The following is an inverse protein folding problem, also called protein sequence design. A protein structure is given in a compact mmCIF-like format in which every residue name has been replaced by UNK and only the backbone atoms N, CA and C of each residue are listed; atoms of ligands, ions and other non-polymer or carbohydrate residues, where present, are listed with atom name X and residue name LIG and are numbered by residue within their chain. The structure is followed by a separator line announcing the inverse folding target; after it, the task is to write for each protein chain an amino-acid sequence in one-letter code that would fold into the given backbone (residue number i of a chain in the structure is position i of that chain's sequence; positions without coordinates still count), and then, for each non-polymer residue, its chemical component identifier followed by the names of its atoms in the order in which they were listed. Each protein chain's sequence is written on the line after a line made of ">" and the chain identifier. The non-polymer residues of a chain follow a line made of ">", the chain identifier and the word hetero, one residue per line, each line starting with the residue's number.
data_IF_182899036408
#
_entry.id   IF_182899036408
#
_cell.length_a   1.000
_cell.length_b   1.000
_cell.length_c   1.000
_cell.angle_alpha   90.00
_cell.angle_beta   90.00
_cell.angle_gamma   90.00
#
_symmetry.space_group_name_H-M   'P 1'
#
loop_
_entity.id
_entity.type
_entity.pdbx_description
1 polymer ?
#
# COMPACT_ATOMS: atom_id res chain seq x y z
N UNK A 1 4.88 45.75 -27.54
CA UNK A 1 5.03 45.01 -25.85
C UNK A 1 3.17 45.14 -25.92
N UNK A 2 2.70 44.01 -25.77
CA UNK A 2 1.36 43.26 -25.82
C UNK A 2 1.00 42.82 -24.62
N UNK A 3 0.63 43.25 -23.28
CA UNK A 3 0.17 42.92 -22.25
C UNK A 3 -0.85 41.90 -21.91
N UNK A 4 -1.05 40.57 -21.97
CA UNK A 4 -2.27 40.10 -22.47
C UNK A 4 -2.60 39.93 -20.55
N UNK A 5 -3.57 39.94 -20.59
CA UNK A 5 -4.49 40.00 -18.88
C UNK A 5 -5.14 38.41 -18.97
N UNK A 6 -4.22 37.50 -17.73
CA UNK A 6 -4.35 36.34 -17.37
C UNK A 6 -5.65 36.36 -16.67
N UNK A 7 -6.82 35.84 -17.26
CA UNK A 7 -7.80 36.00 -16.83
C UNK A 7 -7.61 34.01 -16.01
N UNK A 8 -7.14 34.23 -14.75
CA UNK A 8 -7.47 33.29 -13.84
C UNK A 8 -9.04 32.55 -13.60
N UNK A 9 -9.50 31.81 -14.16
CA UNK A 9 -10.90 31.26 -14.21
C UNK A 9 -10.55 30.11 -13.67
N UNK A 10 -10.45 30.48 -12.16
CA UNK A 10 -10.87 29.43 -11.33
C UNK A 10 -12.58 29.08 -11.27
N UNK A 11 -12.96 28.03 -12.04
CA UNK A 11 -14.55 27.87 -12.11
C UNK A 11 -15.03 27.74 -9.96
N UNK A 12 -14.93 28.70 -9.80
CA UNK A 12 -15.88 28.66 -8.39
C UNK A 12 -17.19 28.55 -8.23
N UNK A 13 -17.89 27.35 -7.54
CA UNK A 13 -19.30 27.42 -7.12
C UNK A 13 -19.84 29.13 -6.75
N UNK A 14 -20.65 29.94 -7.44
CA UNK A 14 -21.02 30.96 -6.93
C UNK A 14 -21.76 30.57 -5.66
N UNK A 15 -21.35 30.96 -4.63
CA UNK A 15 -21.87 31.03 -2.79
C UNK A 15 -23.01 31.80 -3.22
N UNK A 16 -24.57 31.82 -2.60
CA UNK A 16 -25.14 32.91 -2.25
C UNK A 16 -24.57 33.75 -1.34
N UNK A 17 -25.36 34.55 -1.67
CA UNK A 17 -24.39 36.02 -0.79
C UNK A 17 -25.36 36.42 0.26
N UNK A 18 -24.54 37.26 1.16
CA UNK A 18 -25.77 37.95 2.14
C UNK A 18 -26.35 38.87 1.66
N UNK A 19 -27.31 39.58 2.15
CA UNK A 19 -27.77 41.03 1.55
C UNK A 19 -28.03 42.01 3.28
N UNK A 20 -28.20 43.05 3.30
CA UNK A 20 -28.18 44.47 4.08
C UNK A 20 -27.85 44.31 5.30
N UNK A 21 -27.81 44.03 6.58
CA UNK A 21 -27.46 44.07 7.59
C UNK A 21 -26.73 42.98 7.86
N UNK A 22 -26.98 41.46 7.37
CA UNK A 22 -26.12 39.99 7.61
C UNK A 22 -24.90 40.29 7.04
N UNK A 23 -24.00 39.38 7.50
CA UNK A 23 -23.04 39.48 7.55
C UNK A 23 -22.70 38.37 7.08
N UNK A 24 -21.72 37.78 6.08
CA UNK A 24 -21.61 36.44 5.69
C UNK A 24 -19.40 36.66 5.79
N UNK A 25 -19.05 35.69 5.02
CA UNK A 25 -17.95 35.27 4.76
C UNK A 25 -17.15 35.58 4.09
N UNK A 26 -15.97 36.16 4.06
CA UNK A 26 -15.07 37.75 3.37
C UNK A 26 -14.92 36.13 1.63
N UNK A 27 -15.60 36.73 0.45
CA UNK A 27 -15.13 35.82 -0.46
C UNK A 27 -14.21 35.25 -1.03
N UNK A 28 -13.09 36.10 -0.81
CA UNK A 28 -11.75 36.17 -1.01
C UNK A 28 -11.21 35.13 -0.44
N UNK A 29 -11.48 35.36 1.00
CA UNK A 29 -10.29 34.26 1.55
C UNK A 29 -11.06 32.74 1.75
N UNK A 30 -12.76 32.58 1.18
CA UNK A 30 -13.09 31.81 0.98
C UNK A 30 -12.27 30.74 -0.57
N UNK A 31 -12.57 31.73 -1.53
CA UNK A 31 -12.42 31.25 -2.51
C UNK A 31 -10.82 30.80 -2.30
N UNK A 32 -10.15 31.27 -1.91
CA UNK A 32 -8.62 31.26 -1.67
C UNK A 32 -8.46 29.41 -0.90
N UNK A 33 -8.99 29.06 -0.34
CA UNK A 33 -9.41 28.29 0.61
C UNK A 33 -9.42 27.10 0.01
N UNK A 34 -10.68 27.13 -0.87
CA UNK A 34 -10.93 26.22 -1.54
C UNK A 34 -10.17 25.67 -3.02
N UNK A 35 -9.75 26.67 -3.33
CA UNK A 35 -8.61 26.41 -4.44
C UNK A 35 -7.06 25.72 -3.88
N UNK A 36 -7.00 26.14 -2.69
CA UNK A 36 -5.64 25.35 -1.90
C UNK A 36 -6.33 23.92 -1.83
N UNK A 37 -7.67 23.71 -1.61
CA UNK A 37 -8.32 22.65 -1.12
C UNK A 37 -8.35 21.09 -2.31
N UNK A 38 -8.68 22.22 -3.66
CA UNK A 38 -8.54 21.48 -4.60
C UNK A 38 -7.72 20.83 -5.16
N UNK A 39 -6.33 21.96 -5.13
CA UNK A 39 -5.42 21.97 -5.54
C UNK A 39 -4.50 20.22 -4.92
N UNK A 40 -4.55 20.38 -3.54
CA UNK A 40 -4.09 19.76 -3.12
C UNK A 40 -4.73 18.30 -2.87
N UNK A 41 -6.08 18.70 -3.38
CA UNK A 41 -6.81 16.57 -3.45
C UNK A 41 -6.24 16.50 -4.52
N UNK A 42 -5.91 17.35 -6.08
CA UNK A 42 -5.63 16.94 -7.14
C UNK A 42 -4.10 16.35 -7.55
N UNK A 43 -3.38 17.04 -6.34
CA UNK A 43 -2.32 16.65 -6.33
C UNK A 43 -1.71 15.57 -5.65
N UNK A 44 -2.84 14.77 -4.75
CA UNK A 44 -2.74 13.65 -4.06
C UNK A 44 -1.77 13.75 -3.28
N UNK A 45 -1.61 15.03 -2.60
CA UNK A 45 -0.61 15.59 -1.43
C UNK A 45 -0.79 15.06 -0.19
N UNK A 46 -1.12 14.12 0.57
CA UNK A 46 -1.79 14.23 1.76
C UNK A 46 -0.85 15.07 3.18
N UNK A 47 0.22 15.79 3.09
CA UNK A 47 0.80 16.66 3.48
C UNK A 47 0.36 17.95 3.22
N UNK A 48 -0.62 18.30 2.13
CA UNK A 48 -0.75 19.98 1.86
C UNK A 48 -2.08 20.36 2.60
N UNK A 49 -3.02 19.79 2.75
CA UNK A 49 -4.04 19.83 3.52
C UNK A 49 -4.44 18.10 3.47
N UNK A 50 -5.20 18.24 5.02
CA UNK A 50 -5.78 17.40 5.91
C UNK A 50 -7.36 17.37 5.97
N UNK A 51 -8.31 16.72 6.69
CA UNK A 51 -9.60 16.66 6.61
C UNK A 51 -9.85 17.53 7.96
N UNK A 52 -8.69 17.35 8.91
CA UNK A 52 -8.51 17.88 10.07
C UNK A 52 -8.44 20.02 10.08
N UNK A 53 -7.82 20.29 9.04
CA UNK A 53 -7.41 21.43 8.61
C UNK A 53 -8.34 22.26 8.15
N UNK A 54 -9.35 21.26 7.36
CA UNK A 54 -10.31 21.64 6.55
C UNK A 54 -11.40 22.15 8.16
N UNK A 55 -11.86 21.14 8.75
CA UNK A 55 -12.60 21.10 10.17
C UNK A 55 -12.35 22.52 10.72
N UNK A 56 -11.00 22.95 10.76
CA UNK A 56 -10.67 24.13 11.70
C UNK A 56 -10.81 25.69 11.09
N UNK A 57 -10.90 25.40 9.68
CA UNK A 57 -10.91 26.94 8.43
C UNK A 57 -11.94 27.72 9.20
N UNK A 58 -11.48 29.06 9.17
CA UNK A 58 -11.96 30.12 9.44
C UNK A 58 -12.21 31.35 8.78
N UNK A 59 -13.01 31.79 8.44
CA UNK A 59 -13.13 33.03 7.62
C UNK A 59 -13.71 34.41 8.45
N UNK A 60 -12.87 35.96 7.98
CA UNK A 60 -13.53 36.84 8.34
C UNK A 60 -15.12 37.27 7.97
N UNK A 61 -15.87 37.80 8.85
CA UNK A 61 -16.75 38.06 8.24
C UNK A 61 -17.17 39.71 7.68
N UNK A 62 -17.44 40.00 6.38
CA UNK A 62 -18.11 41.03 6.09
C UNK A 62 -19.23 41.68 5.18
N UNK A 63 -19.92 42.58 5.47
CA UNK A 63 -20.97 42.94 4.58
C UNK A 63 -21.30 42.20 2.93
N UNK A 64 -22.09 41.74 2.59
CA UNK A 64 -21.74 41.13 1.47
C UNK A 64 -21.34 40.11 0.99
N UNK A 65 -21.00 39.74 2.03
CA UNK A 65 -19.76 38.24 2.17
C UNK A 65 -21.10 36.95 1.43
N UNK A 66 -20.47 35.36 1.40
CA UNK A 66 -21.28 34.63 1.14
C UNK A 66 -21.85 33.46 2.65
N UNK A 67 -22.74 33.69 2.44
CA UNK A 67 -24.16 32.63 3.38
C UNK A 67 -22.98 31.54 3.91
N UNK A 68 -22.92 31.90 5.59
CA UNK A 68 -21.87 30.86 6.28
C UNK A 68 -22.42 29.52 6.30
N UNK A 69 -24.02 29.23 6.41
CA UNK A 69 -24.60 28.14 6.13
C UNK A 69 -24.00 27.18 4.63
N UNK A 70 -24.05 28.05 3.32
CA UNK A 70 -23.75 27.55 2.02
C UNK A 70 -22.50 27.14 2.37
N UNK A 71 -21.10 27.88 3.06
CA UNK A 71 -20.17 27.70 2.99
C UNK A 71 -19.42 26.69 3.89
N UNK A 72 -20.58 26.40 4.89
CA UNK A 72 -19.97 25.45 5.83
C UNK A 72 -20.16 23.92 5.52
N UNK A 73 -21.72 23.91 4.95
CA UNK A 73 -22.09 22.98 4.30
C UNK A 73 -21.45 22.28 2.81
N UNK A 74 -20.46 23.20 2.57
CA UNK A 74 -19.72 22.73 1.29
C UNK A 74 -18.19 22.28 1.80
N UNK A 75 -17.90 23.06 2.99
CA UNK A 75 -16.55 22.20 3.94
C UNK A 75 -16.97 21.42 4.17
N UNK A 76 -17.56 20.81 4.58
CA UNK A 76 -18.54 19.68 5.27
C UNK A 76 -18.07 18.70 4.42
N UNK A 77 -18.71 18.99 2.62
CA UNK A 77 -18.18 18.04 2.27
C UNK A 77 -16.81 18.04 1.35
N UNK A 78 -16.37 18.61 1.74
CA UNK A 78 -14.75 18.51 1.21
C UNK A 78 -13.77 17.79 2.45
N UNK A 79 -14.57 17.93 3.85
CA UNK A 79 -14.01 17.56 5.40
C UNK A 79 -14.16 15.84 4.80
N UNK A 80 -15.28 15.40 4.20
CA UNK A 80 -15.77 14.19 4.27
C UNK A 80 -14.59 13.36 3.08
N UNK A 81 -14.55 14.16 1.76
CA UNK A 81 -13.49 13.60 0.92
C UNK A 81 -12.47 13.32 1.78
N UNK A 82 -11.62 13.88 2.16
CA UNK A 82 -10.55 14.44 2.34
C UNK A 82 -10.39 13.33 3.50
N UNK A 83 -11.52 13.02 4.59
CA UNK A 83 -11.13 11.96 5.21
C UNK A 83 -11.46 10.76 5.28
N UNK A 84 -12.19 10.42 3.93
CA UNK A 84 -12.01 9.49 3.03
C UNK A 84 -10.75 8.52 2.36
N UNK A 85 -10.40 9.98 1.69
CA UNK A 85 -8.57 9.51 0.89
C UNK A 85 -7.75 9.45 2.39
N UNK A 86 -8.15 9.57 3.59
CA UNK A 86 -6.81 9.86 4.26
C UNK A 86 -7.49 7.98 5.26
N UNK A 87 -8.64 8.03 4.68
CA UNK A 87 -8.65 6.31 5.44
C UNK A 87 -8.54 5.62 4.27
N UNK A 88 -8.44 5.85 3.44
CA UNK A 88 -7.68 4.45 2.12
C UNK A 88 -6.76 4.59 2.12
N UNK A 89 -5.96 5.89 2.19
CA UNK A 89 -4.53 5.96 2.12
C UNK A 89 -3.89 5.22 3.51
N UNK A 90 -4.61 5.00 4.47
CA UNK A 90 -4.36 4.17 6.06
C UNK A 90 -4.34 2.84 6.10
N UNK A 91 -5.51 2.31 4.75
CA UNK A 91 -5.66 1.63 5.16
C UNK A 91 -4.76 0.74 3.58
N UNK A 92 -4.77 1.30 2.99
CA UNK A 92 -3.73 0.74 1.56
C UNK A 92 -1.88 0.52 2.07
N UNK A 93 -1.73 1.84 2.94
CA UNK A 93 -0.78 2.11 3.55
C UNK A 93 -0.16 0.40 4.67
N UNK A 94 -1.20 0.93 6.00
CA UNK A 94 -1.13 -0.74 6.72
C UNK A 94 -1.44 -1.96 6.04
N UNK A 95 -2.28 -1.96 5.26
CA UNK A 95 -2.28 -3.13 4.64
C UNK A 95 -1.32 -3.75 3.72
N UNK A 96 -0.82 -3.35 3.17
CA UNK A 96 0.86 -3.17 2.59
C UNK A 96 1.83 -3.50 3.22
N UNK A 97 1.70 -2.79 4.85
CA UNK A 97 2.67 -2.77 5.77
C UNK A 97 1.96 -4.43 6.32
N UNK A 98 1.09 -4.44 6.83
CA UNK A 98 0.94 -6.38 7.01
C UNK A 98 0.99 -7.24 6.21
N UNK A 99 0.77 -7.05 4.96
CA UNK A 99 1.07 -8.21 3.46
C UNK A 99 2.40 -8.28 3.36
N UNK A 100 3.25 -7.32 3.75
CA UNK A 100 4.43 -7.37 4.15
C UNK A 100 4.87 -8.17 4.95
N UNK A 101 4.31 -8.25 6.22
CA UNK A 101 4.60 -8.79 7.29
C UNK A 101 5.24 -9.95 7.54
N UNK A 102 3.46 -10.41 7.14
CA UNK A 102 3.29 -11.46 6.94
C UNK A 102 3.79 -12.21 5.70
N UNK A 103 4.34 -12.06 4.90
CA UNK A 103 4.86 -12.53 3.95
C UNK A 103 6.28 -12.93 4.15
N UNK A 104 6.91 -11.75 5.02
CA UNK A 104 8.40 -11.73 6.09
C UNK A 104 8.28 -12.68 6.63
N UNK A 105 7.55 -13.04 7.60
CA UNK A 105 7.31 -14.10 8.91
C UNK A 105 7.06 -15.42 8.13
N UNK A 106 6.20 -15.98 7.18
CA UNK A 106 6.44 -16.67 6.17
C UNK A 106 7.43 -17.19 5.51
N UNK A 107 8.26 -15.94 4.83
CA UNK A 107 9.99 -16.06 4.62
C UNK A 107 10.69 -16.89 5.58
N UNK A 108 10.21 -16.47 6.62
CA UNK A 108 11.47 -16.84 8.26
C UNK A 108 10.97 -17.98 8.24
N UNK A 109 10.12 -18.70 8.74
CA UNK A 109 9.66 -20.12 8.94
C UNK A 109 10.54 -20.58 7.39
N UNK A 110 10.21 -20.53 6.56
CA UNK A 110 10.44 -21.11 5.17
C UNK A 110 12.22 -21.47 6.07
N UNK A 111 12.67 -20.33 5.89
CA UNK A 111 14.20 -19.89 5.69
C UNK A 111 14.64 -20.79 6.80
N UNK A 112 14.62 -21.05 8.11
CA UNK A 112 14.46 -21.43 9.13
C UNK A 112 14.67 -22.93 8.98
N UNK A 113 13.64 -23.58 8.39
CA UNK A 113 13.86 -24.82 7.67
C UNK A 113 14.57 -25.27 6.67
N UNK A 114 15.29 -24.07 6.14
CA UNK A 114 16.09 -24.58 4.98
C UNK A 114 17.41 -24.33 4.88
N UNK A 115 17.58 -23.95 6.26
CA UNK A 115 18.80 -23.88 7.06
C UNK A 115 19.47 -24.43 8.24
N UNK A 116 18.16 -25.74 8.27
CA UNK A 116 18.48 -27.02 9.22
C UNK A 116 20.00 -27.34 8.38
N UNK A 117 20.94 -28.30 9.25
CA UNK A 117 21.85 -29.17 8.79
C UNK A 117 21.25 -30.17 7.32
N UNK A 118 21.87 -30.27 6.53
CA UNK A 118 21.80 -31.10 5.15
C UNK A 118 21.28 -32.23 5.48
N UNK A 119 20.61 -33.05 4.84
CA UNK A 119 19.83 -34.68 5.07
C UNK A 119 18.64 -34.20 6.12
N UNK A 120 18.47 -33.37 7.16
CA UNK A 120 17.25 -33.26 8.27
C UNK A 120 16.64 -31.97 7.87
N UNK A 121 16.34 -31.80 6.85
CA UNK A 121 15.32 -29.86 6.67
C UNK A 121 14.01 -30.71 6.51
N UNK A 122 13.67 -32.33 5.69
CA UNK A 122 12.68 -32.81 5.88
C UNK A 122 12.58 -34.31 6.58
N UNK A 123 11.27 -34.43 6.54
CA UNK A 123 11.63 -36.21 7.40
C UNK A 123 11.53 -36.58 6.01
N UNK A 124 11.94 -37.74 6.75
CA UNK A 124 12.47 -38.94 5.52
C UNK A 124 11.54 -39.91 5.44
N UNK A 125 11.07 -40.23 4.05
CA UNK A 125 9.83 -41.65 4.22
C UNK A 125 10.68 -43.06 4.60
N UNK A 126 10.21 -44.13 4.98
CA UNK A 126 10.43 -45.05 5.61
C UNK A 126 11.14 -45.55 4.93
N UNK A 127 12.48 -46.52 4.92
CA UNK A 127 13.66 -47.39 3.98
C UNK A 127 12.82 -48.13 2.75
N UNK A 128 12.05 -48.47 3.19
CA UNK A 128 11.15 -49.16 2.26
C UNK A 128 10.28 -47.97 0.48
N UNK A 129 9.82 -47.02 1.31
CA UNK A 129 9.25 -46.22 0.44
C UNK A 129 10.35 -44.95 -0.40
N UNK A 130 9.92 -44.80 -1.31
CA UNK A 130 10.48 -43.44 -1.98
C UNK A 130 10.09 -42.29 -1.67
N UNK A 131 10.77 -41.34 -2.04
CA UNK A 131 10.69 -40.12 -1.71
C UNK A 131 11.90 -39.08 -2.73
N UNK A 132 12.08 -37.86 -2.77
CA UNK A 132 12.77 -37.20 -3.14
C UNK A 132 13.97 -37.39 -2.34
N UNK A 133 15.32 -37.32 -3.46
CA UNK A 133 16.49 -37.30 -3.60
C UNK A 133 16.93 -36.30 -2.53
N UNK A 134 17.68 -36.75 -1.20
CA UNK A 134 18.04 -35.78 -0.18
C UNK A 134 19.34 -34.71 -0.92
N UNK A 135 20.52 -35.35 -1.53
CA UNK A 135 21.23 -34.39 -2.00
C UNK A 135 20.33 -33.24 -3.06
N UNK A 136 19.68 -33.78 -3.70
CA UNK A 136 19.28 -33.13 -4.50
C UNK A 136 18.23 -31.85 -4.34
N UNK A 137 17.56 -31.72 -3.23
CA UNK A 137 16.44 -30.93 -2.49
C UNK A 137 17.55 -30.36 -1.71
N UNK A 138 18.21 -30.62 -1.03
CA UNK A 138 19.18 -29.82 -0.43
C UNK A 138 20.42 -28.91 -1.54
N UNK A 139 20.46 -29.41 -2.16
CA UNK A 139 21.33 -28.00 -3.53
C UNK A 139 20.38 -27.23 -4.08
N UNK A 140 19.30 -27.41 -3.85
CA UNK A 140 17.94 -26.68 -4.34
C UNK A 140 17.57 -25.76 -2.66
N UNK A 141 17.40 -26.13 -1.70
CA UNK A 141 16.82 -25.35 -0.62
C UNK A 141 18.39 -24.58 -0.06
N UNK A 142 19.68 -24.57 -0.65
CA UNK A 142 20.54 -23.80 -0.16
C UNK A 142 20.75 -22.57 -1.24
N UNK A 143 20.00 -22.46 -2.43
CA UNK A 143 20.33 -21.78 -3.15
C UNK A 143 18.87 -21.12 -2.62
N UNK A 144 17.52 -21.59 -2.75
CA UNK A 144 16.46 -20.70 -2.07
C UNK A 144 16.82 -20.01 -0.82
N UNK A 145 17.57 -20.44 0.13
CA UNK A 145 18.17 -20.16 1.44
C UNK A 145 19.20 -18.81 1.54
N UNK A 146 19.66 -18.79 0.74
CA UNK A 146 20.53 -17.60 -0.10
C UNK A 146 19.71 -16.75 -0.99
N UNK A 147 18.74 -16.77 -1.62
CA UNK A 147 17.83 -15.96 -2.64
C UNK A 147 16.78 -15.10 -1.26
N UNK A 148 16.27 -15.89 -0.30
CA UNK A 148 15.66 -15.27 1.31
C UNK A 148 16.93 -14.60 1.69
N UNK A 149 18.07 -15.02 2.37
CA UNK A 149 18.80 -14.13 3.26
C UNK A 149 19.28 -13.04 2.12
N UNK A 150 19.98 -13.22 1.76
CA UNK A 150 21.28 -12.20 0.46
C UNK A 150 20.73 -11.86 -0.83
N UNK A 151 19.58 -12.40 -1.38
CA UNK A 151 19.02 -11.95 -2.37
C UNK A 151 19.08 -12.34 -4.00
N UNK A 152 20.08 -13.37 -3.66
CA UNK A 152 20.45 -13.71 -5.01
C UNK A 152 19.58 -14.13 -5.93
N UNK A 153 19.27 -13.90 -7.32
CA UNK A 153 18.83 -14.01 -8.55
C UNK A 153 18.43 -15.34 -8.65
N UNK A 154 17.23 -15.49 -8.22
CA UNK A 154 16.10 -16.73 -8.46
C UNK A 154 15.03 -16.28 -9.03
N UNK A 155 14.41 -16.54 -10.26
CA UNK A 155 13.08 -16.73 -10.56
C UNK A 155 11.48 -17.54 -9.96
N UNK A 156 10.75 -17.25 -9.78
CA UNK A 156 9.41 -17.66 -9.23
C UNK A 156 9.32 -19.59 -10.24
N UNK A 157 9.46 -19.31 -11.54
CA UNK A 157 9.20 -19.96 -12.32
C UNK A 157 10.55 -21.27 -12.36
N UNK A 158 11.36 -20.31 -11.87
CA UNK A 158 12.88 -21.51 -11.53
C UNK A 158 12.40 -22.45 -10.54
N UNK A 159 11.89 -21.90 -9.43
CA UNK A 159 11.40 -22.89 -8.30
C UNK A 159 10.17 -23.71 -8.80
N UNK A 160 9.55 -23.43 -9.61
CA UNK A 160 8.38 -23.85 -9.94
C UNK A 160 8.58 -25.16 -10.65
N UNK A 161 9.74 -25.14 -11.76
CA UNK A 161 10.21 -25.98 -12.71
C UNK A 161 11.20 -26.77 -12.15
N UNK A 162 11.46 -27.19 -11.03
CA UNK A 162 12.33 -28.21 -10.44
C UNK A 162 11.47 -29.57 -9.85
N UNK A 163 12.56 -30.24 -10.14
CA UNK A 163 12.12 -31.68 -10.48
C UNK A 163 13.17 -32.31 -9.77
N UNK A 164 12.63 -32.99 -8.91
CA UNK A 164 13.67 -34.05 -7.98
C UNK A 164 13.67 -35.83 -8.44
N UNK A 165 14.66 -36.36 -8.76
CA UNK A 165 14.72 -37.89 -8.84
C UNK A 165 14.50 -38.31 -7.50
N UNK A 166 13.56 -39.67 -7.78
CA UNK A 166 13.15 -40.58 -6.47
C UNK A 166 14.23 -41.49 -5.62
N UNK A 167 14.11 -41.41 -4.86
CA UNK A 167 15.17 -42.11 -4.11
C UNK A 167 14.50 -43.39 -2.36
N UNK A 168 14.80 -44.42 -2.27
CA UNK A 168 14.43 -45.00 -1.19
C UNK A 168 15.13 -44.30 -0.09
N UNK A 169 13.85 -44.23 0.87
CA UNK A 169 14.03 -43.21 2.17
C UNK A 169 14.74 -41.76 2.11
N UNK A 170 14.40 -41.32 0.74
CA UNK A 170 14.54 -40.18 0.31
C UNK A 170 13.33 -39.09 1.49
N UNK A 171 13.67 -37.96 0.99
CA UNK A 171 12.94 -36.81 1.46
C UNK A 171 11.19 -36.90 1.09
N UNK A 172 10.57 -36.91 1.98
CA UNK A 172 8.73 -36.70 2.19
C UNK A 172 8.60 -35.79 1.33
N UNK A 173 8.05 -36.00 0.23
CA UNK A 173 7.66 -35.18 -1.15
C UNK A 173 6.57 -34.01 -0.77
N UNK A 174 5.52 -34.54 0.21
CA UNK A 174 4.62 -33.17 0.18
C UNK A 174 4.77 -32.57 1.53
N UNK A 175 5.89 -32.79 1.99
CA UNK A 175 7.18 -31.70 2.44
C UNK A 175 7.95 -30.45 1.81
N UNK A 176 8.72 -31.37 0.92
CA UNK A 176 9.61 -30.41 0.11
C UNK A 176 8.60 -29.82 -0.79
N UNK A 177 7.23 -29.92 -1.66
CA UNK A 177 6.63 -29.61 -2.29
C UNK A 177 5.74 -28.34 -1.27
N UNK A 178 5.40 -28.68 -0.56
CA UNK A 178 4.10 -27.48 1.03
C UNK A 178 5.63 -26.00 0.66
N UNK A 179 6.89 -26.69 0.59
CA UNK A 179 8.21 -25.38 1.01
C UNK A 179 8.39 -24.67 -0.56
N UNK A 180 8.42 -25.80 -1.41
CA UNK A 180 8.78 -25.16 -2.56
C UNK A 180 7.28 -24.08 -3.04
N UNK A 181 5.98 -24.40 -3.13
CA UNK A 181 5.09 -23.41 -3.31
C UNK A 181 5.17 -21.95 -2.11
N UNK A 182 5.42 -22.47 -0.46
CA UNK A 182 5.59 -21.45 0.22
C UNK A 182 6.20 -20.41 -0.33
N UNK A 183 7.51 -20.66 -0.84
CA UNK A 183 8.68 -19.88 -1.44
C UNK A 183 8.18 -19.20 -2.65
N UNK A 184 7.45 -19.94 -3.80
CA UNK A 184 6.70 -19.54 -4.91
C UNK A 184 6.00 -18.01 -4.07
N UNK A 185 4.81 -18.44 -3.40
CA UNK A 185 4.19 -17.54 -2.81
C UNK A 185 4.53 -15.99 -2.25
N UNK A 186 5.57 -16.34 -1.36
CA UNK A 186 6.46 -15.54 -0.82
C UNK A 186 7.21 -14.36 -2.02
N UNK A 187 8.09 -15.00 -3.10
CA UNK A 187 8.53 -14.46 -4.37
C UNK A 187 7.93 -13.90 -4.92
N UNK A 188 6.50 -14.14 -5.34
CA UNK A 188 5.30 -12.92 -5.84
C UNK A 188 4.84 -12.16 -4.79
N UNK A 189 4.85 -12.39 -3.76
CA UNK A 189 4.24 -10.99 -2.82
C UNK A 189 5.56 -10.72 -2.74
N UNK A 190 6.94 -10.36 -2.94
CA UNK A 190 7.70 -9.30 -2.52
C UNK A 190 8.19 -8.71 -3.85
N UNK A 191 7.80 -9.38 -5.21
CA UNK A 191 8.27 -8.99 -6.43
C UNK A 191 6.91 -8.19 -6.84
#
# INVERSE_FOLDING_TARGET
>A
MTETPIHDTVAATPFPTTSGRTKGYEKRAVDVFLARAREAFEADDLGALRSSEVRIAAFPLVRGGYRVDAVDAALGRVEDAFAARERDYALSRLGARAWVAETRDTAQVVLDRLRRPRGSRFDRVGFFRYGYRVDEVDVVADRIARYLAAGDPITPEQVRSVAFRMQRGGYRETQVDAVLDAVVEVMLAVG
#
